data_IF_438868287230
#
_entry.id   IF_438868287230
#
_cell.length_a   1.000
_cell.length_b   1.000
_cell.length_c   1.000
_cell.angle_alpha   90.00
_cell.angle_beta   90.00
_cell.angle_gamma   90.00
#
_symmetry.space_group_name_H-M   'P 1'
#
loop_
_entity.id
_entity.type
_entity.pdbx_description
1 polymer ?
#
# COMPACT_ATOMS: atom_id res chain seq x y z
N UNK A 1 6.10 -25.58 10.67
CA UNK A 1 6.71 -25.85 9.14
C UNK A 1 7.32 -24.14 9.05
N UNK A 2 8.50 -24.90 8.86
CA UNK A 2 9.21 -22.99 8.62
C UNK A 2 9.28 -23.49 6.79
N UNK A 3 8.22 -22.50 5.91
CA UNK A 3 8.32 -22.66 4.57
C UNK A 3 10.12 -21.94 4.30
N UNK A 4 10.48 -22.65 3.01
CA UNK A 4 11.82 -21.89 2.53
C UNK A 4 11.39 -20.76 2.00
N UNK A 5 12.63 -19.71 2.57
CA UNK A 5 13.16 -18.29 2.01
C UNK A 5 12.54 -18.85 0.41
N UNK A 6 11.94 -17.90 0.09
CA UNK A 6 11.68 -17.92 -1.32
C UNK A 6 13.13 -16.98 -2.04
N UNK A 7 13.74 -17.53 -3.04
CA UNK A 7 14.63 -16.62 -3.86
C UNK A 7 14.39 -15.08 -4.35
N UNK A 8 15.20 -14.25 -3.92
CA UNK A 8 15.50 -12.84 -4.29
C UNK A 8 15.77 -12.42 -5.54
N UNK A 9 15.19 -11.11 -6.19
CA UNK A 9 15.54 -10.99 -7.60
C UNK A 9 15.38 -9.15 -7.79
N UNK A 10 15.95 -8.66 -8.03
CA UNK A 10 16.96 -7.37 -8.18
C UNK A 10 15.82 -6.90 -9.01
N UNK A 11 15.68 -5.26 -9.21
CA UNK A 11 15.04 -4.85 -10.43
C UNK A 11 16.00 -5.11 -11.37
N UNK A 12 16.89 -5.44 -11.89
CA UNK A 12 17.55 -5.62 -13.07
C UNK A 12 17.28 -6.68 -13.56
N UNK A 13 17.98 -7.91 -12.51
CA UNK A 13 17.05 -9.48 -13.00
C UNK A 13 15.48 -9.36 -13.26
N UNK A 14 14.68 -8.66 -12.64
CA UNK A 14 13.47 -8.42 -13.20
C UNK A 14 13.24 -8.12 -14.45
N UNK A 15 13.57 -7.33 -15.17
CA UNK A 15 13.75 -6.58 -16.31
C UNK A 15 14.24 -7.18 -17.11
N UNK A 16 15.26 -8.03 -16.93
CA UNK A 16 15.46 -9.03 -17.36
C UNK A 16 15.16 -10.54 -17.87
N UNK A 17 14.32 -10.85 -16.75
CA UNK A 17 13.51 -11.91 -16.67
C UNK A 17 12.26 -11.75 -17.69
N UNK A 18 12.03 -10.50 -17.46
CA UNK A 18 10.73 -9.99 -18.27
C UNK A 18 11.37 -10.20 -19.59
N UNK A 19 12.41 -9.69 -20.08
CA UNK A 19 13.38 -9.96 -21.50
C UNK A 19 13.34 -11.04 -22.09
N UNK A 20 13.80 -11.73 -21.07
CA UNK A 20 13.89 -13.53 -21.78
C UNK A 20 12.55 -14.05 -22.03
N UNK A 21 11.82 -13.59 -21.05
CA UNK A 21 9.99 -14.17 -21.03
C UNK A 21 9.31 -13.95 -22.17
N UNK A 22 9.74 -12.25 -22.54
CA UNK A 22 9.14 -12.18 -24.00
C UNK A 22 10.02 -12.21 -25.26
N UNK A 23 10.81 -12.50 -25.17
CA UNK A 23 12.00 -13.09 -26.42
C UNK A 23 11.50 -14.47 -26.26
N UNK A 24 11.50 -15.55 -25.59
CA UNK A 24 10.87 -16.84 -25.72
C UNK A 24 9.68 -17.51 -26.08
N UNK A 25 8.46 -16.25 -25.57
CA UNK A 25 7.72 -16.21 -26.03
C UNK A 25 6.95 -16.49 -27.56
N UNK A 26 7.64 -15.19 -27.83
CA UNK A 26 7.61 -14.59 -29.35
C UNK A 26 8.36 -15.64 -30.17
N UNK A 27 9.65 -16.41 -30.30
CA UNK A 27 10.20 -17.72 -30.58
C UNK A 27 9.31 -18.31 -30.72
N UNK A 28 8.31 -19.16 -29.90
CA UNK A 28 7.75 -20.23 -29.94
C UNK A 28 6.39 -19.53 -30.48
N UNK A 29 5.88 -18.39 -31.73
CA UNK A 29 4.88 -18.06 -31.87
C UNK A 29 4.05 -17.36 -31.81
N UNK A 30 3.88 -17.03 -30.18
CA UNK A 30 2.68 -16.56 -29.62
C UNK A 30 3.06 -14.84 -29.81
N UNK A 31 1.20 -14.54 -30.42
CA UNK A 31 0.73 -13.54 -30.54
C UNK A 31 1.66 -11.94 -29.55
N UNK A 32 2.44 -10.79 -30.39
CA UNK A 32 2.46 -9.75 -29.61
C UNK A 32 1.93 -9.43 -28.65
N UNK A 33 0.68 -9.45 -28.98
CA UNK A 33 -0.58 -9.06 -27.55
C UNK A 33 -0.35 -9.52 -26.49
N UNK A 34 -0.83 -11.19 -26.88
CA UNK A 34 -0.57 -12.29 -25.68
C UNK A 34 0.53 -12.04 -24.86
N UNK A 35 1.57 -12.16 -25.57
CA UNK A 35 3.05 -11.84 -24.98
C UNK A 35 2.85 -11.06 -23.99
N UNK A 36 2.50 -9.63 -24.18
CA UNK A 36 2.78 -8.25 -23.41
C UNK A 36 1.43 -8.97 -22.38
N UNK A 37 0.55 -9.60 -22.42
CA UNK A 37 -0.23 -9.81 -21.51
C UNK A 37 0.17 -10.90 -20.95
N UNK A 38 0.61 -11.69 -20.50
CA UNK A 38 1.83 -12.76 -20.13
C UNK A 38 2.42 -12.49 -19.58
N UNK A 39 3.83 -11.25 -20.03
CA UNK A 39 4.55 -11.37 -19.30
C UNK A 39 4.79 -9.80 -18.18
N UNK A 40 3.39 -8.91 -18.20
CA UNK A 40 2.78 -8.25 -17.57
C UNK A 40 2.05 -8.95 -16.31
N UNK A 41 1.14 -9.93 -16.74
CA UNK A 41 0.45 -10.21 -15.63
C UNK A 41 1.40 -11.50 -14.83
N UNK A 42 2.63 -12.13 -15.10
CA UNK A 42 3.77 -13.00 -14.81
C UNK A 42 4.63 -11.91 -13.79
N UNK A 43 4.80 -10.69 -14.19
CA UNK A 43 5.80 -10.22 -13.48
C UNK A 43 5.31 -9.02 -12.27
N UNK A 44 3.89 -8.83 -12.58
CA UNK A 44 2.85 -8.14 -11.99
C UNK A 44 2.36 -8.82 -10.47
N UNK A 45 2.15 -10.33 -10.90
CA UNK A 45 1.19 -10.91 -9.85
C UNK A 45 2.31 -11.66 -9.22
N UNK A 46 3.65 -11.76 -10.20
CA UNK A 46 4.16 -13.33 -9.21
C UNK A 46 5.76 -12.74 -9.16
N UNK A 47 6.32 -11.97 -10.16
CA UNK A 47 7.81 -11.88 -9.54
C UNK A 47 7.59 -10.44 -8.83
N UNK A 48 6.98 -9.45 -8.96
CA UNK A 48 7.02 -7.75 -8.56
C UNK A 48 6.70 -8.53 -6.54
N UNK A 49 6.68 -9.96 -5.61
CA UNK A 49 6.99 -9.75 -4.53
C UNK A 49 8.43 -10.59 -4.57
N UNK A 50 9.12 -10.36 -5.43
CA UNK A 50 10.50 -11.49 -5.46
C UNK A 50 11.50 -10.38 -5.55
N UNK A 51 10.97 -8.83 -5.37
CA UNK A 51 12.51 -7.57 -5.91
C UNK A 51 12.11 -6.79 -4.72
N UNK A 52 13.56 -6.16 -4.40
CA UNK A 52 13.91 -5.65 -3.28
C UNK A 52 14.21 -4.28 -3.56
N UNK A 53 14.24 -3.22 -1.97
CA UNK A 53 13.73 -3.63 -0.93
C UNK A 53 12.68 -3.52 -0.95
N UNK A 54 11.96 -4.39 0.06
CA UNK A 54 10.80 -4.63 1.05
C UNK A 54 10.86 -3.08 2.20
N UNK A 55 10.66 -2.04 1.20
CA UNK A 55 10.25 -0.99 2.08
C UNK A 55 8.76 -0.95 2.80
N UNK A 56 9.05 -1.09 4.01
CA UNK A 56 8.30 -1.15 5.23
C UNK A 56 6.89 -0.16 4.65
N UNK A 57 6.36 -1.66 4.29
CA UNK A 57 4.45 -0.68 4.12
C UNK A 57 3.76 -0.32 5.26
N UNK A 58 3.52 1.32 5.25
CA UNK A 58 2.79 1.59 6.07
C UNK A 58 1.42 1.93 5.36
N UNK A 59 0.21 1.32 5.50
CA UNK A 59 -1.01 1.99 5.59
C UNK A 59 -1.81 2.65 6.62
N UNK A 60 -2.18 4.03 6.31
CA UNK A 60 -2.64 4.90 7.01
C UNK A 60 -4.04 4.90 6.72
N UNK A 61 -5.02 5.21 7.54
CA UNK A 61 -6.47 5.90 7.10
C UNK A 61 -7.05 6.71 9.06
N UNK A 62 -6.60 7.88 8.79
CA UNK A 62 -6.77 8.92 9.54
C UNK A 62 -8.32 9.30 9.72
N UNK A 63 -8.78 9.94 10.87
CA UNK A 63 -9.30 10.61 11.56
C UNK A 63 -10.04 12.26 10.29
N UNK A 64 -10.72 11.99 10.32
CA UNK A 64 -11.40 13.69 9.67
C UNK A 64 -10.58 15.31 10.31
N UNK A 65 -10.50 14.58 11.68
CA UNK A 65 -10.17 15.55 12.55
C UNK A 65 -9.10 15.46 13.60
N UNK A 66 -8.18 14.50 12.95
CA UNK A 66 -7.07 14.28 13.18
C UNK A 66 -5.84 15.58 13.47
N UNK A 67 -5.42 16.02 14.16
CA UNK A 67 -4.38 16.81 14.91
C UNK A 67 -3.00 17.09 13.64
N UNK A 68 -3.05 18.03 12.71
CA UNK A 68 -1.97 17.43 11.83
C UNK A 68 -0.25 17.44 12.71
N UNK A 69 0.26 18.03 13.50
CA UNK A 69 0.95 17.65 14.58
C UNK A 69 0.68 16.42 14.99
N UNK A 70 0.13 15.79 15.68
CA UNK A 70 0.57 14.68 15.78
C UNK A 70 0.23 13.56 15.06
N UNK A 71 0.02 13.62 13.91
CA UNK A 71 0.11 12.44 12.69
C UNK A 71 1.76 12.78 11.87
N UNK A 72 2.16 14.14 12.26
CA UNK A 72 3.55 14.26 11.53
C UNK A 72 4.21 13.95 12.67
N UNK A 73 4.23 13.93 14.02
CA UNK A 73 5.21 13.29 15.12
C UNK A 73 4.95 11.57 14.82
N UNK A 74 3.68 10.70 15.19
CA UNK A 74 4.36 9.27 14.83
C UNK A 74 4.37 9.21 13.57
N UNK A 75 4.02 9.55 12.61
CA UNK A 75 4.62 9.23 11.21
C UNK A 75 6.21 9.37 11.05
N UNK A 76 6.82 10.43 11.50
CA UNK A 76 7.94 10.41 12.02
C UNK A 76 9.05 9.79 12.52
N UNK A 77 8.41 9.41 14.02
CA UNK A 77 8.81 8.23 14.85
C UNK A 77 8.74 6.91 14.14
N UNK A 78 7.42 6.48 13.65
CA UNK A 78 7.88 4.97 12.62
C UNK A 78 8.62 5.04 11.33
N UNK A 79 8.39 6.01 10.73
CA UNK A 79 9.62 6.41 9.73
C UNK A 79 11.33 6.20 10.30
N UNK A 80 11.49 6.88 11.48
CA UNK A 80 12.92 6.52 12.21
C UNK A 80 12.81 5.50 12.82
N UNK A 81 12.53 4.33 12.84
CA UNK A 81 12.12 3.34 13.46
C UNK A 81 12.33 2.24 12.15
N UNK A 82 11.87 2.17 11.19
CA UNK A 82 11.77 1.22 9.88
C UNK A 82 12.72 1.50 8.98
N UNK A 83 13.05 2.68 9.27
CA UNK A 83 13.90 3.58 8.13
C UNK A 83 12.75 3.66 6.41
N UNK A 84 13.43 3.61 5.49
CA UNK A 84 12.30 4.20 4.01
C UNK A 84 11.12 3.46 4.13
N UNK A 85 10.42 4.09 3.64
CA UNK A 85 8.94 2.96 4.24
C UNK A 85 8.06 3.64 2.51
N UNK A 86 7.09 2.55 2.33
CA UNK A 86 6.12 3.09 1.78
C UNK A 86 4.84 3.58 2.04
N UNK A 87 4.40 5.19 1.94
CA UNK A 87 3.15 5.29 2.55
C UNK A 87 1.57 5.62 1.71
N UNK A 88 0.83 4.33 2.42
CA UNK A 88 -0.24 4.37 1.32
C UNK A 88 -1.27 4.87 2.46
N UNK A 89 -2.34 6.12 1.42
CA UNK A 89 -3.32 6.87 2.12
C UNK A 89 -4.65 6.83 1.06
N UNK A 90 -5.88 7.30 1.43
CA UNK A 90 -6.83 6.93 1.24
C UNK A 90 -7.53 8.68 0.01
N UNK A 91 -6.72 9.41 0.10
CA UNK A 91 -6.18 11.10 0.00
C UNK A 91 -6.13 11.07 -1.59
N UNK A 92 -7.18 11.78 -1.93
CA UNK A 92 -7.08 12.33 -3.38
C UNK A 92 -6.47 13.82 -3.82
N UNK A 93 -4.94 13.55 -4.09
CA UNK A 93 -4.49 14.77 -4.38
C UNK A 93 -5.04 16.47 -5.01
N UNK A 94 -5.70 15.87 -6.13
CA UNK A 94 -5.69 16.60 -7.17
C UNK A 94 -7.13 17.60 -6.64
N UNK A 95 -8.13 16.48 -6.09
CA UNK A 95 -9.66 17.38 -5.07
C UNK A 95 -9.36 18.03 -3.84
N UNK A 96 -7.94 17.13 -3.17
CA UNK A 96 -7.73 17.90 -1.94
C UNK A 96 -8.73 16.80 -0.49
N UNK A 97 -8.85 16.24 -0.42
CA UNK A 97 -10.50 15.37 -0.39
C UNK A 97 -9.83 13.99 0.22
N UNK A 98 -10.03 13.16 1.44
CA UNK A 98 -10.24 14.00 2.31
C UNK A 98 -9.73 15.05 3.61
N UNK A 99 -10.19 15.84 3.86
CA UNK A 99 -9.56 16.59 4.85
C UNK A 99 -8.81 15.50 5.95
N UNK A 100 -7.76 16.11 6.60
CA UNK A 100 -8.00 15.94 8.54
C UNK A 100 -6.73 15.12 8.25
N UNK A 101 -6.52 13.34 8.81
CA UNK A 101 -5.61 12.65 8.71
C UNK A 101 -5.09 12.46 7.51
N UNK A 102 -6.03 11.34 6.38
CA UNK A 102 -5.35 10.95 5.20
C UNK A 102 -4.56 12.53 4.69
N UNK A 103 -5.11 13.38 4.52
CA UNK A 103 -4.33 15.09 3.98
C UNK A 103 -2.86 15.02 4.68
N UNK A 104 -3.28 15.31 5.92
CA UNK A 104 -1.67 15.70 6.88
C UNK A 104 -0.94 14.46 6.99
N UNK A 105 -0.91 13.52 6.26
CA UNK A 105 0.27 11.93 6.33
C UNK A 105 0.21 12.29 4.88
N UNK A 106 -0.56 12.34 3.92
CA UNK A 106 -0.35 12.98 2.43
C UNK A 106 1.13 14.07 2.63
N UNK A 107 0.76 15.29 2.87
CA UNK A 107 1.15 16.34 3.25
C UNK A 107 2.79 15.97 3.65
N UNK A 108 2.87 14.89 4.96
CA UNK A 108 3.84 15.02 4.97
C UNK A 108 4.95 14.29 4.36
N UNK A 109 4.01 13.11 4.14
CA UNK A 109 4.97 11.79 3.21
C UNK A 109 5.68 12.67 1.98
N UNK A 110 4.87 13.11 1.58
CA UNK A 110 5.61 14.16 0.21
C UNK A 110 6.86 14.94 0.23
N UNK A 111 6.89 15.22 1.38
CA UNK A 111 7.93 16.00 2.32
C UNK A 111 9.17 15.44 2.86
N UNK A 112 8.92 13.60 3.19
CA UNK A 112 9.96 12.70 4.26
C UNK A 112 10.46 12.49 3.43
N UNK A 113 11.90 12.44 3.73
CA UNK A 113 13.10 11.92 2.84
C UNK A 113 12.90 10.31 2.79
N UNK A 114 13.08 9.53 1.88
CA UNK A 114 13.07 7.88 1.50
C UNK A 114 11.87 7.37 2.16
N UNK A 115 10.61 8.36 2.17
CA UNK A 115 9.14 7.69 1.74
C UNK A 115 8.77 8.03 0.23
N UNK A 116 8.12 6.98 0.02
CA UNK A 116 7.35 7.26 -1.34
C UNK A 116 5.55 7.44 -0.71
N UNK A 117 4.81 7.79 -1.34
CA UNK A 117 2.97 8.10 -1.09
C UNK A 117 2.54 7.34 -2.20
N UNK A 118 1.86 6.85 -1.92
CA UNK A 118 0.24 5.71 -2.91
C UNK A 118 -0.95 6.26 -2.31
N UNK A 119 -1.60 6.92 -3.59
CA UNK A 119 -2.76 7.13 -3.09
C UNK A 119 -3.98 6.76 -3.52
N UNK A 120 -4.88 5.85 -2.68
CA UNK A 120 -6.32 5.30 -3.17
C UNK A 120 -7.29 6.38 -2.36
N UNK A 121 -7.91 7.21 -3.62
CA UNK A 121 -9.03 7.83 -2.93
C UNK A 121 -10.02 7.09 -3.05
N UNK A 122 -11.17 7.36 -2.37
CA UNK A 122 -12.91 6.40 -2.51
C UNK A 122 -13.30 6.57 -3.73
N UNK A 123 -13.83 5.58 -4.59
CA UNK A 123 -13.78 6.03 -5.72
C UNK A 123 -16.14 6.22 -5.75
N UNK A 124 -15.78 7.52 -4.90
CA UNK A 124 -17.26 8.04 -4.60
C UNK A 124 -18.04 8.27 -6.04
N UNK A 125 -17.39 8.75 -7.24
CA UNK A 125 -18.24 8.34 -8.85
C UNK A 125 -18.62 7.02 -9.23
N UNK A 126 -18.79 5.89 -8.44
CA UNK A 126 -19.37 4.75 -9.09
C UNK A 126 -20.07 4.52 -7.78
N UNK A 127 -21.53 4.37 -8.69
CA UNK A 127 -23.06 4.85 -8.01
C UNK A 127 -23.44 3.48 -7.41
N UNK A 128 -22.82 2.25 -7.85
CA UNK A 128 -22.94 1.15 -7.26
C UNK A 128 -22.05 0.98 -5.75
N UNK A 129 -21.11 1.93 -5.71
CA UNK A 129 -20.63 1.73 -4.11
C UNK A 129 -21.22 2.85 -3.18
N UNK A 130 -21.91 3.68 -3.72
CA UNK A 130 -22.62 5.02 -2.75
C UNK A 130 -21.72 5.29 -1.18
N UNK A 131 -22.19 4.83 0.00
CA UNK A 131 -21.83 5.33 1.19
C UNK A 131 -20.58 4.16 1.65
N UNK A 132 -20.53 2.64 0.57
CA UNK A 132 -19.59 2.31 0.66
C UNK A 132 -18.27 2.15 0.04
N UNK A 133 -18.11 3.51 -0.42
CA UNK A 133 -16.94 3.51 -1.44
C UNK A 133 -15.46 3.82 -0.12
N UNK A 134 -16.21 4.32 0.58
CA UNK A 134 -14.73 4.43 2.01
C UNK A 134 -14.95 3.54 2.15
N UNK A 135 -15.67 2.35 3.13
CA UNK A 135 -15.00 1.54 3.31
C UNK A 135 -14.33 0.61 2.31
N UNK A 136 -14.76 0.50 1.16
CA UNK A 136 -14.05 -0.17 -0.32
C UNK A 136 -12.64 0.16 -0.08
N UNK A 137 -12.63 1.49 -0.28
CA UNK A 137 -11.02 2.01 -0.52
C UNK A 137 -10.01 1.42 0.89
N UNK A 138 -11.00 1.44 1.97
CA UNK A 138 -10.29 1.37 3.47
C UNK A 138 -9.94 -0.51 2.99
N UNK A 139 -10.92 -1.36 2.92
CA UNK A 139 -10.13 -2.59 2.70
C UNK A 139 -9.10 -2.66 1.23
N UNK A 140 -9.35 -1.54 0.11
CA UNK A 140 -7.87 -1.67 -0.75
C UNK A 140 -6.75 -1.52 0.34
N UNK A 141 -6.86 -0.13 0.53
CA UNK A 141 -5.35 0.20 1.63
C UNK A 141 -4.72 -1.14 2.36
N UNK A 142 -5.63 -1.69 3.15
CA UNK A 142 -5.54 -2.76 4.11
C UNK A 142 -4.88 -4.30 3.16
N UNK A 143 -5.00 -4.29 1.69
CA UNK A 143 -4.85 -5.56 0.99
C UNK A 143 -3.57 -5.37 0.59
N UNK A 144 -3.50 -3.85 0.26
CA UNK A 144 -2.38 -3.40 -0.54
C UNK A 144 -0.95 -3.20 0.42
N UNK A 145 -1.22 -3.02 1.42
CA UNK A 145 -0.85 -3.15 2.60
C UNK A 145 -0.03 -4.47 3.22
N UNK A 146 -1.03 -5.35 2.99
CA UNK A 146 -0.81 -7.12 3.08
C UNK A 146 0.17 -7.50 1.87
N UNK A 147 -0.01 -6.91 0.79
CA UNK A 147 0.97 -7.29 -0.48
C UNK A 147 1.64 -6.99 -0.47
N UNK A 148 2.62 -6.45 0.74
CA UNK A 148 3.96 -6.07 0.83
C UNK A 148 4.65 -7.17 1.84
N UNK A 149 5.60 -8.10 1.65
CA UNK A 149 6.58 -9.47 1.90
C UNK A 149 6.52 -9.70 3.16
N UNK A 150 5.82 -10.36 4.26
CA UNK A 150 6.42 -10.92 5.33
C UNK A 150 6.03 -10.00 6.66
N UNK A 151 6.67 -9.54 7.77
CA UNK A 151 6.06 -8.60 8.77
C UNK A 151 7.06 -7.40 8.42
N UNK A 152 6.69 -6.86 7.40
CA UNK A 152 7.24 -5.48 7.37
C UNK A 152 5.88 -4.65 6.49
N UNK A 153 4.94 -4.60 7.32
CA UNK A 153 3.60 -3.93 6.72
C UNK A 153 2.94 -3.97 8.42
N UNK A 154 2.22 -2.89 8.40
CA UNK A 154 1.26 -2.34 9.48
C UNK A 154 0.42 -1.56 9.02
N UNK A 155 -0.96 -1.45 9.62
CA UNK A 155 -1.64 -0.26 9.68
C UNK A 155 -1.78 0.49 10.67
N UNK A 156 -2.20 1.99 10.84
CA UNK A 156 -1.91 2.94 11.72
C UNK A 156 -2.62 4.17 11.85
N UNK A 157 -2.48 4.66 13.18
CA UNK A 157 -3.66 6.12 13.53
C UNK A 157 -5.00 5.38 13.19
N UNK A 158 -5.61 4.16 14.06
CA UNK A 158 -6.95 4.12 13.82
C UNK A 158 -7.78 4.74 15.31
N UNK A 159 -8.20 5.94 14.88
CA UNK A 159 -9.08 6.90 15.81
C UNK A 159 -10.37 5.71 16.16
N UNK A 160 -10.11 5.35 17.71
CA UNK A 160 -11.15 4.86 18.25
C UNK A 160 -12.84 5.40 17.66
N UNK A 161 -12.78 6.57 17.74
CA UNK A 161 -14.38 7.55 17.38
C UNK A 161 -14.21 7.88 15.94
N UNK A 162 -13.57 6.94 14.98
CA UNK A 162 -13.78 6.62 13.18
C UNK A 162 -14.30 5.46 13.21
N UNK A 163 -15.80 5.78 13.03
CA UNK A 163 -16.46 3.93 12.84
C UNK A 163 -15.70 3.38 11.57
N UNK A 164 -15.82 3.83 10.37
CA UNK A 164 -14.80 3.75 9.32
C UNK A 164 -13.36 3.32 9.39
N UNK A 165 -12.42 3.77 10.24
CA UNK A 165 -11.07 3.40 10.79
C UNK A 165 -11.29 2.03 11.55
N UNK A 166 -12.23 1.99 12.62
CA UNK A 166 -12.72 0.79 13.81
C UNK A 166 -12.77 -0.73 13.09
N UNK A 167 -13.41 0.01 11.75
CA UNK A 167 -13.98 -1.42 10.99
C UNK A 167 -12.82 -2.10 10.62
N UNK A 168 -12.10 -1.13 9.73
CA UNK A 168 -10.50 -1.04 9.36
C UNK A 168 -9.83 -2.01 9.97
N UNK A 169 -9.43 -1.48 11.18
CA UNK A 169 -8.41 -1.80 12.18
C UNK A 169 -9.17 -3.62 12.52
N UNK A 170 -10.10 -3.84 12.58
CA UNK A 170 -10.89 -5.38 12.46
C UNK A 170 -10.41 -6.09 11.42
N UNK A 171 -10.93 -5.76 10.22
CA UNK A 171 -10.70 -6.37 8.98
C UNK A 171 -8.97 -6.47 8.71
N UNK A 172 -8.09 -5.30 9.00
CA UNK A 172 -6.89 -5.64 9.56
C UNK A 172 -6.11 -6.96 9.88
N UNK A 173 -6.63 -6.95 11.38
CA UNK A 173 -6.63 -7.43 12.14
C UNK A 173 -6.86 -9.13 12.01
N UNK A 174 -7.96 -9.16 11.72
CA UNK A 174 -8.57 -10.46 11.10
C UNK A 174 -7.78 -11.17 9.96
N UNK A 175 -7.03 -10.14 9.28
CA UNK A 175 -5.97 -10.48 7.85
C UNK A 175 -4.75 -10.49 8.22
N UNK A 176 -4.25 -11.03 9.45
CA UNK A 176 -3.41 -10.92 10.51
C UNK A 176 -2.20 -9.60 10.05
N UNK A 177 -2.67 -8.59 9.92
CA UNK A 177 -1.84 -6.97 9.75
C UNK A 177 -1.50 -6.47 11.26
N UNK A 178 -0.32 -6.34 11.42
CA UNK A 178 -0.22 -5.47 12.77
C UNK A 178 -0.90 -4.05 12.65
N UNK A 179 -1.61 -3.62 13.78
CA UNK A 179 -2.35 -2.46 13.35
C UNK A 179 -1.68 -1.52 15.08
N UNK A 180 -1.70 -0.27 14.61
CA UNK A 180 -1.25 0.45 15.55
C UNK A 180 -2.67 1.16 15.84
N UNK A 181 -3.05 1.12 17.27
CA UNK A 181 -4.13 1.71 17.79
C UNK A 181 -4.01 3.04 18.59
N UNK A 182 -2.23 3.14 19.54
CA UNK A 182 -2.49 3.96 20.73
C UNK A 182 -2.03 5.54 19.98
N UNK A 183 -2.42 5.83 19.24
CA UNK A 183 -2.07 7.31 18.99
C UNK A 183 -2.88 8.45 18.51
N UNK A 184 -4.39 8.54 18.66
CA UNK A 184 -4.87 8.97 17.92
C UNK A 184 -5.66 9.90 19.57
N UNK A 185 -4.82 10.69 20.08
CA UNK A 185 -5.60 12.01 20.87
C UNK A 185 -4.49 13.19 19.93
#
# INVERSE_FOLDING_TARGET
>A
MRFPKRPRVSVDQRQDMARKLHLTLRENGVPPEQTRRIVYSFFFTDVSSWCEPDWFTLGYTGWRHASRAKVWTDLTRIREQVGPMRLIVGFDPTRRTPKGGDMHAYDWGVQAPGVTVECLPAPWHLPELDKSAGPYRNGAIVERTLAAVGDRAMLAHLHPKSRGAAGTAAYAKWRGLRVIEETAI
#
